data_IF_500781490437
#
_entry.id   IF_500781490437
#
_cell.length_a   1.000
_cell.length_b   1.000
_cell.length_c   1.000
_cell.angle_alpha   90.00
_cell.angle_beta   90.00
_cell.angle_gamma   90.00
#
_symmetry.space_group_name_H-M   'P 1'
#
loop_
_entity.id
_entity.type
_entity.pdbx_description
1 polymer ?
#
# COMPACT_ATOMS: atom_id res chain seq x y z
N UNK A 1 -1.17 -26.23 13.18
CA UNK A 1 -2.34 -25.74 11.85
C UNK A 1 -2.79 -24.08 12.43
N UNK A 2 -2.97 -23.76 13.57
CA UNK A 2 -3.68 -22.71 14.14
C UNK A 2 -2.95 -21.18 12.66
N UNK A 3 -1.84 -21.11 13.10
CA UNK A 3 -0.86 -20.18 12.48
C UNK A 3 -1.20 -20.10 11.17
N UNK A 4 -0.94 -21.05 10.46
CA UNK A 4 -1.22 -21.70 8.95
C UNK A 4 -2.71 -20.66 8.16
N UNK A 5 -3.27 -20.97 9.46
CA UNK A 5 -4.90 -20.75 9.26
C UNK A 5 -4.94 -19.33 8.90
N UNK A 6 -4.61 -18.60 10.41
CA UNK A 6 -4.73 -17.36 10.23
C UNK A 6 -3.92 -16.74 9.23
N UNK A 7 -2.64 -17.26 8.79
CA UNK A 7 -2.28 -16.64 7.24
C UNK A 7 -2.84 -17.21 6.15
N UNK A 8 -3.04 -18.19 6.07
CA UNK A 8 -4.21 -18.15 4.94
C UNK A 8 -5.47 -17.38 4.61
N UNK A 9 -5.94 -16.90 5.74
CA UNK A 9 -7.02 -16.09 6.26
C UNK A 9 -6.66 -14.66 5.56
N UNK A 10 -5.87 -14.30 6.06
CA UNK A 10 -4.96 -12.80 5.72
C UNK A 10 -4.95 -12.83 4.37
N UNK A 11 -4.12 -13.84 3.75
CA UNK A 11 -3.53 -13.97 2.41
C UNK A 11 -5.21 -13.60 1.57
N UNK A 12 -6.29 -14.73 2.45
CA UNK A 12 -7.45 -14.31 1.45
C UNK A 12 -8.28 -13.60 1.52
N UNK A 13 -7.66 -12.79 2.28
CA UNK A 13 -8.40 -11.35 2.53
C UNK A 13 -7.84 -10.35 1.82
N UNK A 14 -7.04 -10.29 1.18
CA UNK A 14 -6.14 -9.85 0.28
C UNK A 14 -6.71 -8.74 -0.88
N UNK A 15 -7.89 -9.32 -1.42
CA UNK A 15 -8.77 -8.73 -2.64
C UNK A 15 -9.45 -7.85 -1.72
N UNK A 16 -9.98 -7.78 -0.62
CA UNK A 16 -10.74 -6.71 0.13
C UNK A 16 -10.07 -5.82 1.09
N UNK A 17 -9.28 -5.98 0.97
CA UNK A 17 -7.90 -5.05 1.41
C UNK A 17 -7.28 -4.44 0.26
N UNK A 18 -7.32 -4.90 -0.92
CA UNK A 18 -7.26 -4.02 -2.02
C UNK A 18 -8.01 -3.12 -2.47
N UNK A 19 -9.54 -3.34 -2.27
CA UNK A 19 -11.19 -3.05 -2.84
C UNK A 19 -11.34 -1.46 -1.95
N UNK A 20 -10.62 -1.82 -0.27
CA UNK A 20 -10.64 -0.59 0.14
C UNK A 20 -10.45 0.54 -0.13
N UNK A 21 -9.98 0.57 -1.44
CA UNK A 21 -9.68 2.31 -1.84
C UNK A 21 -11.00 2.92 -2.48
N UNK A 22 -12.37 1.86 -2.66
CA UNK A 22 -13.27 2.31 -3.58
C UNK A 22 -14.09 3.07 -2.37
N UNK A 23 -13.84 2.69 -0.96
CA UNK A 23 -14.29 4.01 -0.09
C UNK A 23 -13.89 5.32 0.07
N UNK A 24 -12.56 5.62 -0.49
CA UNK A 24 -12.32 6.94 -0.61
C UNK A 24 -12.72 7.83 -1.80
N UNK A 25 -13.61 8.95 -1.56
CA UNK A 25 -14.27 9.53 -2.29
C UNK A 25 -13.35 10.04 -3.35
N UNK A 26 -13.98 10.27 -4.49
CA UNK A 26 -13.71 10.83 -6.20
C UNK A 26 -13.56 12.51 -5.79
N UNK A 27 -12.41 12.69 -4.73
CA UNK A 27 -12.74 14.45 -4.46
C UNK A 27 -11.20 14.31 -4.45
N UNK A 28 -10.97 15.69 -5.08
CA UNK A 28 -9.06 16.33 -4.61
C UNK A 28 -8.97 16.29 -3.05
N UNK A 29 -9.91 16.51 -1.93
CA UNK A 29 -9.17 16.62 -0.84
C UNK A 29 -10.32 15.66 -0.41
N UNK A 30 -9.63 14.19 0.49
CA UNK A 30 -10.54 13.95 1.72
C UNK A 30 -10.13 13.89 2.94
N UNK A 31 -11.50 14.51 3.39
CA UNK A 31 -11.35 15.39 5.05
C UNK A 31 -11.97 13.79 5.17
N UNK A 32 -11.27 12.62 6.35
CA UNK A 32 -11.63 11.91 7.21
C UNK A 32 -11.45 12.37 8.62
N UNK A 33 -12.55 12.05 9.68
CA UNK A 33 -12.70 12.33 11.43
C UNK A 33 -10.91 12.48 11.76
N UNK A 34 -10.11 11.53 11.48
CA UNK A 34 -8.86 11.37 11.65
C UNK A 34 -7.79 12.01 10.85
N UNK A 35 -7.95 12.55 9.97
CA UNK A 35 -6.68 12.49 8.82
C UNK A 35 -7.50 13.67 8.14
N UNK A 36 -6.62 14.63 7.05
CA UNK A 36 -7.26 15.04 5.98
C UNK A 36 -5.90 14.84 4.62
N UNK A 37 -6.64 14.43 3.76
CA UNK A 37 -5.48 13.85 2.67
C UNK A 37 -5.55 14.48 1.54
N UNK A 38 -4.86 15.29 0.90
CA UNK A 38 -5.21 16.18 -0.36
C UNK A 38 -4.25 15.51 -1.66
N UNK A 39 -4.79 15.33 -2.17
CA UNK A 39 -4.19 14.66 -3.55
C UNK A 39 -3.36 15.95 -4.56
N UNK A 40 -2.58 15.80 -4.77
CA UNK A 40 -2.01 17.22 -5.38
C UNK A 40 -1.78 16.45 -7.00
N UNK A 41 -1.00 15.61 -6.57
CA UNK A 41 -0.36 15.09 -8.60
C UNK A 41 -1.84 14.28 -9.14
N UNK A 42 -2.54 13.37 -8.53
CA UNK A 42 -3.29 12.70 -9.21
C UNK A 42 -4.64 13.33 -9.25
N UNK A 43 -5.04 14.70 -8.73
CA UNK A 43 -6.05 15.69 -8.81
C UNK A 43 -7.25 14.58 -8.01
N UNK A 44 -6.99 13.48 -7.45
CA UNK A 44 -8.48 12.63 -7.40
C UNK A 44 -7.20 11.69 -6.18
N UNK A 45 -7.93 11.89 -4.72
CA UNK A 45 -7.68 10.95 -3.47
C UNK A 45 -8.04 9.40 -4.03
N UNK A 46 -9.40 9.34 -4.61
CA UNK A 46 -9.28 7.64 -5.18
C UNK A 46 -8.30 6.68 -6.04
N UNK A 47 -8.32 7.82 -6.69
CA UNK A 47 -6.87 7.15 -7.50
C UNK A 47 -5.37 7.50 -7.01
N UNK A 48 -5.20 8.35 -6.04
CA UNK A 48 -4.29 8.10 -5.46
C UNK A 48 -3.90 6.97 -4.56
N UNK A 49 -5.03 6.85 -3.85
CA UNK A 49 -5.27 5.50 -3.07
C UNK A 49 -5.26 4.36 -3.83
N UNK A 50 -5.75 4.05 -5.06
CA UNK A 50 -5.93 2.86 -5.74
C UNK A 50 -4.23 2.94 -6.32
N UNK A 51 -3.31 3.58 -6.52
CA UNK A 51 -2.31 3.58 -6.92
C UNK A 51 -1.12 3.34 -5.57
N UNK A 52 -1.71 3.82 -4.46
CA UNK A 52 -1.02 3.23 -3.23
C UNK A 52 -1.32 1.69 -2.82
N UNK A 53 -2.43 1.30 -3.47
CA UNK A 53 -2.82 -0.22 -2.90
C UNK A 53 -2.05 -1.01 -4.10
N UNK A 54 -1.91 -0.65 -5.19
CA UNK A 54 -1.45 -1.69 -6.26
C UNK A 54 0.45 -1.68 -5.91
N UNK A 55 0.77 -0.62 -5.00
CA UNK A 55 2.35 -0.86 -4.30
C UNK A 55 1.84 -1.68 -3.10
N UNK A 56 1.41 -1.48 -2.20
CA UNK A 56 1.29 -1.74 -0.78
C UNK A 56 0.74 -3.02 -1.15
N UNK A 57 0.19 -3.63 -1.75
CA UNK A 57 -0.35 -5.56 -1.65
C UNK A 57 1.01 -6.11 -1.70
N UNK A 58 1.58 -5.75 -2.81
CA UNK A 58 2.84 -6.18 -3.23
C UNK A 58 3.96 -6.94 -1.79
N UNK A 59 3.81 -5.55 -1.68
CA UNK A 59 4.73 -5.50 -0.09
C UNK A 59 4.00 -6.35 0.64
N UNK A 60 3.02 -6.03 1.00
CA UNK A 60 2.08 -6.93 2.30
C UNK A 60 2.59 -8.45 2.19
N UNK A 61 2.21 -8.86 0.53
CA UNK A 61 2.32 -10.19 0.40
C UNK A 61 3.84 -10.88 0.58
N UNK A 62 4.89 -9.72 0.37
CA UNK A 62 5.97 -10.43 0.31
C UNK A 62 6.66 -10.17 2.02
N UNK A 63 6.04 -9.39 2.90
CA UNK A 63 6.10 -9.41 4.58
C UNK A 63 5.50 -10.66 4.96
N UNK A 64 4.40 -10.75 4.57
CA UNK A 64 3.50 -12.17 4.78
C UNK A 64 4.85 -13.29 4.64
N UNK A 65 5.33 -13.96 3.43
CA UNK A 65 6.04 -14.75 3.17
C UNK A 65 7.31 -14.26 3.54
N UNK A 66 7.63 -13.36 4.17
CA UNK A 66 9.17 -13.68 4.83
C UNK A 66 9.05 -13.81 6.27
N UNK A 67 8.25 -13.75 6.56
CA UNK A 67 7.67 -14.16 7.91
C UNK A 67 7.55 -15.65 8.30
N UNK A 68 6.82 -16.30 7.10
CA UNK A 68 6.43 -17.59 6.96
C UNK A 68 7.10 -18.51 6.13
N UNK A 69 8.20 -18.22 5.79
CA UNK A 69 9.54 -18.56 5.15
C UNK A 69 10.55 -19.16 6.07
N UNK A 70 10.77 -20.63 6.33
CA UNK A 70 11.34 -21.44 7.17
C UNK A 70 12.83 -21.37 6.62
N UNK A 71 13.16 -21.24 5.04
CA UNK A 71 14.00 -21.57 4.22
C UNK A 71 14.58 -19.81 4.43
N UNK A 72 16.59 -20.76 4.45
CA UNK A 72 17.58 -19.64 4.32
C UNK A 72 17.61 -19.03 3.55
N UNK A 73 16.82 -19.06 1.90
CA UNK A 73 16.92 -18.25 1.05
C UNK A 73 15.79 -17.06 1.24
N UNK A 74 15.27 -16.78 2.38
CA UNK A 74 13.81 -15.83 2.97
C UNK A 74 14.48 -14.63 2.51
N UNK A 75 16.03 -14.37 3.20
CA UNK A 75 16.36 -13.21 2.99
C UNK A 75 16.87 -12.33 1.56
N UNK A 76 16.69 -13.46 0.59
CA UNK A 76 16.72 -12.53 -0.79
C UNK A 76 15.53 -11.94 -1.26
N UNK A 77 14.32 -12.20 -0.28
CA UNK A 77 13.00 -11.28 -0.49
C UNK A 77 13.20 -10.15 0.24
N UNK A 78 14.52 -9.55 1.01
CA UNK A 78 14.49 -8.36 1.58
C UNK A 78 15.13 -7.82 0.27
N UNK A 79 15.19 -7.98 -1.16
CA UNK A 79 15.44 -6.91 -1.80
C UNK A 79 14.58 -6.19 -2.27
N UNK A 80 13.18 -7.09 -2.71
CA UNK A 80 11.76 -6.39 -3.48
C UNK A 80 11.24 -6.39 -2.47
N UNK A 81 11.52 -6.61 -0.72
CA UNK A 81 10.48 -5.76 0.40
C UNK A 81 10.85 -4.04 0.73
N UNK A 82 12.59 -3.98 0.19
CA UNK A 82 13.15 -2.71 0.37
C UNK A 82 12.57 -1.88 -1.33
N UNK A 83 12.97 -2.60 -1.83
CA UNK A 83 12.37 -2.02 -3.51
C UNK A 83 10.89 -0.90 -3.11
N UNK A 84 9.55 -2.34 -2.63
CA UNK A 84 8.90 -1.49 -2.93
C UNK A 84 8.39 -0.96 -1.52
N UNK A 85 9.09 -1.27 -0.65
CA UNK A 85 8.64 -0.38 0.17
C UNK A 85 9.04 1.55 0.35
N UNK A 86 10.68 1.41 -1.00
CA UNK A 86 10.68 2.73 -1.65
C UNK A 86 9.67 3.08 -2.53
N UNK A 87 9.05 2.37 -3.15
CA UNK A 87 8.03 2.92 -3.99
C UNK A 87 6.69 3.33 -3.26
N UNK A 88 6.53 3.01 -2.29
CA UNK A 88 5.05 3.35 -1.56
C UNK A 88 5.09 4.50 -0.99
N UNK A 89 6.98 4.77 -0.47
CA UNK A 89 6.97 6.27 0.02
C UNK A 89 7.15 7.53 -1.24
N UNK A 90 7.57 6.39 -2.47
CA UNK A 90 7.87 7.63 -3.09
C UNK A 90 6.40 7.97 -3.55
N UNK A 91 5.48 6.81 -3.95
CA UNK A 91 4.17 7.33 -4.58
C UNK A 91 3.18 8.53 -3.63
N UNK A 92 3.45 8.37 -2.39
CA UNK A 92 2.86 9.27 -1.46
C UNK A 92 3.96 10.43 -1.27
N UNK A 93 5.05 10.84 -1.64
CA UNK A 93 5.98 11.75 -1.81
C UNK A 93 5.49 12.65 -3.02
N UNK A 94 5.53 11.94 -4.24
CA UNK A 94 5.01 12.27 -5.42
C UNK A 94 3.56 12.91 -5.08
N UNK A 95 2.77 12.39 -4.58
CA UNK A 95 1.28 12.94 -4.75
C UNK A 95 0.81 13.87 -3.69
N UNK A 96 1.89 14.20 -2.62
CA UNK A 96 1.78 15.18 -1.86
C UNK A 96 2.62 16.60 -2.14
N UNK A 97 3.90 15.81 -2.53
CA UNK A 97 5.01 17.26 -2.67
C UNK A 97 5.04 18.01 -4.21
N UNK A 98 4.52 17.35 -5.21
CA UNK A 98 4.68 17.88 -6.55
C UNK A 98 3.87 18.72 -6.87
N UNK A 99 2.44 19.07 -6.30
CA UNK A 99 1.89 20.57 -5.98
C UNK A 99 2.41 21.68 -5.32
N UNK A 100 3.84 21.56 -4.72
CA UNK A 100 4.49 22.43 -4.10
C UNK A 100 5.69 23.09 -5.20
N UNK A 101 5.99 22.32 -6.11
CA UNK A 101 6.51 22.53 -7.38
C UNK A 101 6.33 23.15 -8.41
N UNK A 102 4.56 23.29 -8.74
CA UNK A 102 4.22 23.82 -9.73
C UNK A 102 3.11 25.31 -8.84
N UNK A 103 4.13 25.99 -8.02
CA UNK A 103 4.17 27.26 -8.02
C UNK A 103 5.00 28.32 -9.09
#
# INVERSE_FOLDING_TARGET
MIIGSIVGTLIATTPFIFYSYESVPNTKVWNTFLFTYESGYYQNAQTAMWILMMKFMPLLLLLIWFFTCRHWWYHALLVPISMFTFQVVAAFHTDKYMDEFHI
#
